data_IF_611022864446
#
_entry.id   IF_611022864446
#
_cell.length_a   1.000
_cell.length_b   1.000
_cell.length_c   1.000
_cell.angle_alpha   90.00
_cell.angle_beta   90.00
_cell.angle_gamma   90.00
#
_symmetry.space_group_name_H-M   'P 1'
#
loop_
_entity.id
_entity.type
_entity.pdbx_description
1 polymer ?
#
# COMPACT_ATOMS: atom_id res chain seq x y z
N UNK A 1 -11.92 -4.00 -2.61
CA UNK A 1 -11.56 -4.95 -2.20
C UNK A 1 -10.75 -4.95 -0.76
N UNK A 2 -11.28 -5.79 0.28
CA UNK A 2 -10.59 -5.64 1.12
C UNK A 2 -9.50 -6.45 1.47
N UNK A 3 -8.24 -5.61 1.92
CA UNK A 3 -6.85 -6.55 1.54
C UNK A 3 -6.24 -6.85 2.88
N UNK A 4 -6.59 -6.21 4.53
CA UNK A 4 -6.10 -6.27 5.67
C UNK A 4 -7.21 -5.98 6.89
N UNK A 5 -6.74 -6.29 7.64
CA UNK A 5 -7.38 -6.19 9.54
C UNK A 5 -5.95 -6.32 10.23
N UNK A 6 -6.43 -5.27 10.50
CA UNK A 6 -5.17 -4.50 11.54
C UNK A 6 -5.93 -4.73 12.97
N UNK A 7 -5.50 -5.11 14.18
CA UNK A 7 -5.94 -5.07 15.57
C UNK A 7 -5.37 -3.98 16.19
N UNK A 8 -6.21 -3.15 16.80
CA UNK A 8 -5.70 -1.67 17.72
C UNK A 8 -5.04 -2.21 18.93
N UNK A 9 -5.41 -3.20 19.38
CA UNK A 9 -4.39 -3.86 20.74
C UNK A 9 -2.42 -4.05 20.20
N UNK A 10 -2.22 -4.18 19.01
CA UNK A 10 -0.90 -3.93 18.41
C UNK A 10 -0.26 -2.89 17.86
N UNK A 11 -1.11 -1.77 18.19
CA UNK A 11 -0.58 -0.43 16.85
C UNK A 11 -0.51 0.73 18.10
N UNK A 12 -0.53 1.94 17.98
CA UNK A 12 -0.52 3.25 18.52
C UNK A 12 -1.03 3.77 17.00
N UNK A 13 -1.94 4.49 17.42
CA UNK A 13 -2.43 4.99 16.39
C UNK A 13 -1.75 7.02 16.62
N UNK A 14 -1.40 7.53 15.97
CA UNK A 14 -0.75 8.78 16.22
C UNK A 14 -1.72 9.64 15.61
N UNK A 15 -1.76 10.89 16.37
CA UNK A 15 -2.03 11.95 15.86
C UNK A 15 -1.48 13.11 15.96
N UNK A 16 -2.17 14.06 14.97
CA UNK A 16 -1.81 15.50 14.48
C UNK A 16 -2.83 16.39 15.10
N UNK A 17 -2.31 17.02 16.15
CA UNK A 17 -3.55 17.65 17.11
C UNK A 17 -4.25 17.19 17.68
N UNK A 18 -5.63 17.19 17.47
CA UNK A 18 -6.70 15.50 18.11
C UNK A 18 -6.91 14.79 17.39
N UNK A 19 -6.61 14.65 15.73
CA UNK A 19 -7.21 13.81 14.59
C UNK A 19 -5.81 13.27 14.14
N UNK A 20 -6.59 11.84 14.43
CA UNK A 20 -5.91 10.56 14.01
C UNK A 20 -5.23 10.66 12.60
N UNK A 21 -3.89 10.17 12.05
CA UNK A 21 -3.53 10.42 10.89
C UNK A 21 -3.67 9.42 10.22
N UNK A 22 -4.59 7.97 10.28
CA UNK A 22 -5.24 7.97 9.24
C UNK A 22 -6.92 8.39 8.61
N UNK A 23 -7.22 9.27 9.74
CA UNK A 23 -8.37 9.92 9.52
C UNK A 23 -8.18 11.05 8.51
N UNK A 24 -7.10 11.41 7.75
CA UNK A 24 -6.49 12.41 6.92
C UNK A 24 -6.53 11.31 5.57
N UNK A 25 -6.80 10.56 5.22
CA UNK A 25 -6.58 9.92 3.98
C UNK A 25 -7.12 10.73 2.90
N UNK A 26 -8.47 10.98 2.84
CA UNK A 26 -8.96 11.71 1.61
C UNK A 26 -7.97 12.93 1.17
N UNK A 27 -7.43 13.64 2.53
CA UNK A 27 -6.45 14.68 2.69
C UNK A 27 -5.18 14.14 1.74
N UNK A 28 -4.77 12.81 1.99
CA UNK A 28 -3.71 12.34 1.67
C UNK A 28 -3.57 12.30 0.22
N UNK A 29 -4.67 11.66 -0.13
CA UNK A 29 -4.97 10.78 -1.43
C UNK A 29 -5.40 12.37 -2.46
N UNK A 30 -5.88 13.33 -1.65
CA UNK A 30 -6.03 14.41 -2.83
C UNK A 30 -4.88 15.25 -2.77
N UNK A 31 -3.72 15.14 -1.95
CA UNK A 31 -2.76 15.61 -2.30
C UNK A 31 -1.48 14.88 -2.93
N UNK A 32 -1.58 13.92 -3.40
CA UNK A 32 -0.85 12.73 -4.28
C UNK A 32 -1.59 12.89 -5.81
N UNK A 33 -3.06 12.72 -5.56
CA UNK A 33 -3.38 13.58 -6.84
C UNK A 33 -3.40 14.60 -7.48
N UNK A 34 -3.07 16.04 -6.51
CA UNK A 34 -2.91 16.92 -6.98
C UNK A 34 -1.54 17.48 -7.90
N UNK A 35 -0.88 16.09 -7.50
CA UNK A 35 0.96 16.20 -7.98
C UNK A 35 1.12 15.15 -9.27
N UNK A 36 1.52 15.58 -10.53
CA UNK A 36 1.60 15.41 -11.50
C UNK A 36 3.08 13.92 -11.70
N UNK A 37 3.77 13.98 -10.43
CA UNK A 37 4.94 13.32 -10.22
C UNK A 37 4.26 12.13 -9.60
N UNK A 38 3.30 11.84 -9.03
CA UNK A 38 2.39 10.47 -8.74
C UNK A 38 2.09 9.62 -9.67
N UNK A 39 2.48 8.62 -9.96
CA UNK A 39 1.60 7.66 -10.94
C UNK A 39 0.63 6.98 -10.06
N UNK A 40 0.67 7.13 -8.97
CA UNK A 40 -0.05 6.13 -8.35
C UNK A 40 -0.65 7.10 -6.79
N UNK A 41 -1.39 7.55 -7.23
CA UNK A 41 -2.66 8.00 -6.50
C UNK A 41 -2.93 7.17 -4.81
N UNK A 42 -3.19 6.02 -5.49
CA UNK A 42 -3.91 5.18 -4.76
C UNK A 42 -2.78 4.01 -3.96
N UNK A 43 -1.76 4.80 -4.00
CA UNK A 43 -0.91 4.18 -2.96
C UNK A 43 -0.90 3.88 -1.79
N UNK A 44 -1.53 4.52 -0.59
CA UNK A 44 -2.47 3.88 0.53
C UNK A 44 -3.93 3.32 0.17
N UNK A 45 -3.74 2.48 0.99
CA UNK A 45 -5.05 1.67 1.30
C UNK A 45 -6.08 2.67 2.01
N UNK A 46 -7.16 2.37 1.88
CA UNK A 46 -8.56 3.02 2.38
C UNK A 46 -8.62 2.21 3.57
N UNK A 47 -8.52 3.21 5.13
CA UNK A 47 -8.99 2.65 6.30
C UNK A 47 -10.62 2.93 6.22
N UNK A 48 -10.96 1.93 5.61
CA UNK A 48 -12.62 1.99 4.85
C UNK A 48 -13.57 1.69 6.55
N UNK A 49 -13.34 0.94 7.22
CA UNK A 49 -13.55 0.33 8.94
C UNK A 49 -12.22 0.91 9.88
N UNK A 50 -12.80 1.25 10.86
CA UNK A 50 -12.61 1.41 12.12
C UNK A 50 -13.79 1.09 12.94
N UNK A 51 -13.07 0.39 14.17
CA UNK A 51 -14.24 0.25 14.90
C UNK A 51 -13.15 0.38 16.34
N UNK A 52 -13.69 -0.11 17.47
CA UNK A 52 -13.01 0.23 18.71
C UNK A 52 -11.90 -1.07 18.92
N UNK A 53 -11.38 -2.03 18.16
CA UNK A 53 -10.71 -3.38 18.06
C UNK A 53 -10.07 -3.29 16.78
N UNK A 54 -10.75 -2.63 16.17
CA UNK A 54 -9.84 -3.02 14.07
C UNK A 54 -9.77 -1.86 13.48
N UNK A 55 -9.19 -2.37 12.63
CA UNK A 55 -8.84 -1.09 11.35
C UNK A 55 -9.49 -2.06 9.97
N UNK A 56 -10.14 -2.45 8.92
CA UNK A 56 -10.09 -3.07 8.15
C UNK A 56 -9.74 -1.74 6.65
N UNK A 57 -8.45 -2.55 6.24
CA UNK A 57 -8.03 -1.74 4.79
C UNK A 57 -8.59 -2.23 3.72
N UNK A 58 -9.41 -1.21 2.42
CA UNK A 58 -9.33 -1.55 1.43
C UNK A 58 -8.80 -0.75 -0.05
N UNK A 59 -8.79 -1.54 -0.86
CA UNK A 59 -8.52 -0.48 -1.98
C UNK A 59 -9.30 -1.21 -3.45
N UNK A 60 -9.17 0.05 -4.23
CA UNK A 60 -9.50 -0.68 -5.70
C UNK A 60 -8.41 -0.40 -6.89
N UNK A 61 -7.22 -0.38 -5.99
CA UNK A 61 -6.02 -0.52 -7.19
C UNK A 61 -5.79 -1.81 -7.84
N UNK A 62 -6.27 -2.54 -7.13
CA UNK A 62 -5.95 -4.11 -7.95
C UNK A 62 -7.68 -4.21 -8.69
N UNK A 63 -7.30 -5.22 -10.15
CA UNK A 63 -8.37 -5.63 -10.86
C UNK A 63 -8.45 -7.22 -10.47
N UNK A 64 -7.29 -8.05 -10.23
CA UNK A 64 -7.22 -9.36 -9.99
C UNK A 64 -7.07 -9.97 -8.45
N UNK A 65 -5.35 -10.51 -8.60
CA UNK A 65 -5.02 -10.52 -7.11
C UNK A 65 -4.09 -10.18 -6.86
N UNK A 66 -3.55 -9.82 -5.57
CA UNK A 66 -2.62 -9.09 -5.20
C UNK A 66 -2.15 -9.95 -3.81
N UNK A 67 -0.75 -9.95 -3.91
CA UNK A 67 -0.04 -10.79 -2.50
C UNK A 67 0.87 -9.80 -1.78
N UNK A 68 1.12 -10.22 -0.41
CA UNK A 68 2.07 -9.34 0.11
C UNK A 68 3.70 -9.61 -0.56
N UNK A 69 4.39 -8.05 -0.35
CA UNK A 69 5.72 -8.10 -0.60
C UNK A 69 6.19 -9.33 0.08
N UNK A 70 6.05 -9.96 1.15
CA UNK A 70 6.97 -10.49 2.21
C UNK A 70 6.62 -12.12 1.57
N UNK A 71 5.56 -12.25 0.95
CA UNK A 71 5.04 -13.59 0.23
C UNK A 71 6.01 -13.59 -1.35
N UNK A 72 6.48 -12.62 -1.83
CA UNK A 72 6.67 -12.65 -3.26
C UNK A 72 8.30 -13.38 -3.06
N UNK A 73 8.83 -13.94 -4.12
CA UNK A 73 10.16 -14.32 -4.17
C UNK A 73 10.43 -14.25 -5.80
N UNK A 74 11.92 -14.27 -5.92
CA UNK A 74 12.25 -14.19 -7.57
C UNK A 74 12.10 -12.86 -8.06
N UNK A 75 12.19 -12.60 -9.27
CA UNK A 75 11.97 -11.62 -10.42
C UNK A 75 10.80 -10.75 -9.55
N UNK A 76 9.27 -11.33 -9.57
CA UNK A 76 8.26 -10.58 -8.78
C UNK A 76 9.09 -9.58 -7.46
N UNK A 77 9.79 -10.00 -6.71
CA UNK A 77 9.77 -9.57 -5.43
C UNK A 77 10.79 -8.63 -5.58
N UNK A 78 11.52 -8.79 -6.54
CA UNK A 78 12.95 -7.46 -7.08
C UNK A 78 11.88 -6.50 -7.82
N UNK A 79 11.38 -6.87 -8.87
CA UNK A 79 10.41 -5.81 -9.49
C UNK A 79 9.48 -5.02 -8.30
N UNK A 80 9.19 -5.54 -7.57
CA UNK A 80 8.27 -4.91 -5.95
C UNK A 80 8.64 -4.08 -5.45
N UNK A 81 9.42 -4.85 -4.82
CA UNK A 81 11.01 -4.25 -3.82
C UNK A 81 11.10 -2.72 -4.69
N UNK A 82 11.74 -2.68 -6.04
CA UNK A 82 12.26 -1.67 -6.66
C UNK A 82 11.22 -0.76 -6.92
N UNK A 83 10.02 -0.89 -7.53
CA UNK A 83 9.02 -0.21 -7.64
C UNK A 83 8.57 0.72 -5.66
N UNK A 84 8.67 -0.13 -4.74
CA UNK A 84 8.26 0.18 -3.65
C UNK A 84 9.48 1.89 -3.28
N UNK A 85 10.80 1.20 -3.21
CA UNK A 85 11.72 1.87 -3.42
C UNK A 85 11.38 3.41 -4.05
N UNK A 86 11.20 3.14 -5.44
CA UNK A 86 10.99 4.48 -5.91
C UNK A 86 10.07 5.39 -5.74
N UNK A 87 8.40 4.72 -5.39
CA UNK A 87 7.35 5.37 -4.34
C UNK A 87 7.89 6.01 -3.73
N UNK A 88 8.42 5.43 -2.45
CA UNK A 88 8.97 6.44 -1.20
C UNK A 88 9.87 7.32 -1.39
N UNK A 89 11.18 7.22 -2.22
CA UNK A 89 11.45 8.49 -2.57
C UNK A 89 10.96 9.47 -3.16
N UNK A 90 10.14 9.07 -4.39
CA UNK A 90 9.22 10.22 -4.54
C UNK A 90 8.35 10.95 -3.46
N UNK A 91 7.61 10.36 -2.30
CA UNK A 91 7.05 10.70 -1.31
C UNK A 91 7.71 11.60 -0.44
N UNK A 92 9.44 10.83 -0.41
CA UNK A 92 10.22 11.90 0.28
C UNK A 92 10.18 13.16 -0.22
N UNK A 93 10.91 13.22 -1.44
CA UNK A 93 11.19 14.15 -2.02
C UNK A 93 10.01 15.64 -2.47
N UNK A 94 8.56 14.38 -2.12
CA UNK A 94 7.18 15.54 -1.80
C UNK A 94 7.52 16.57 -0.64
N UNK A 95 7.66 15.56 0.59
CA UNK A 95 7.40 16.03 1.39
C UNK A 95 8.86 17.06 1.59
N UNK A 96 10.32 17.22 0.95
CA UNK A 96 10.97 17.87 1.08
C UNK A 96 10.67 19.14 0.32
N UNK A 97 10.13 19.39 -0.71
CA UNK A 97 9.39 20.16 -1.57
C UNK A 97 8.72 21.24 -0.55
N UNK A 98 7.32 20.49 0.08
CA UNK A 98 6.00 20.77 0.85
C UNK A 98 6.81 21.49 1.85
N UNK A 99 7.88 21.34 2.67
CA UNK A 99 8.58 22.11 3.45
C UNK A 99 8.87 23.45 3.01
N UNK A 100 9.13 23.73 1.64
CA UNK A 100 9.70 25.15 1.23
C UNK A 100 8.52 25.81 0.34
N UNK A 101 6.95 25.40 0.43
CA UNK A 101 6.43 25.63 -0.24
C UNK A 101 5.23 26.29 0.71
N UNK A 102 4.93 27.71 0.62
CA UNK A 102 4.14 28.58 1.49
C UNK A 102 3.15 27.70 1.82
N UNK A 103 2.93 27.96 3.73
CA UNK A 103 1.63 26.92 3.72
C UNK A 103 1.68 25.17 3.83
N UNK A 104 2.80 25.15 3.21
CA UNK A 104 2.98 23.46 3.05
C UNK A 104 3.30 22.78 4.33
N UNK A 105 4.02 23.41 5.47
CA UNK A 105 4.11 22.30 6.51
C UNK A 105 3.83 21.82 7.24
N UNK A 106 2.02 22.16 7.34
CA UNK A 106 0.60 20.74 7.92
C UNK A 106 1.57 19.66 6.76
N UNK A 107 1.19 19.90 5.61
CA UNK A 107 1.15 18.79 4.97
C UNK A 107 2.39 18.04 4.80
N UNK A 108 3.66 18.59 5.18
CA UNK A 108 5.27 17.81 4.68
C UNK A 108 4.66 17.23 6.37
N UNK A 109 4.21 17.34 7.81
CA UNK A 109 3.96 16.67 8.81
C UNK A 109 3.11 15.45 8.66
N UNK A 110 2.03 15.65 7.83
CA UNK A 110 1.10 14.94 7.19
C UNK A 110 1.44 13.74 6.41
N UNK A 111 1.99 13.93 5.40
CA UNK A 111 2.71 12.89 4.47
C UNK A 111 3.49 12.14 5.05
N UNK A 112 4.49 13.38 5.90
CA UNK A 112 5.86 12.28 6.91
C UNK A 112 5.51 11.38 8.06
N UNK A 113 4.49 11.75 8.68
CA UNK A 113 3.72 10.91 9.61
C UNK A 113 2.83 9.56 8.96
N UNK A 114 2.36 9.89 7.62
CA UNK A 114 1.78 8.77 6.92
C UNK A 114 3.08 7.69 6.18
N UNK A 115 4.14 8.08 5.78
CA UNK A 115 5.25 7.11 5.53
C UNK A 115 6.16 6.78 6.84
N UNK A 116 5.96 7.01 8.05
CA UNK A 116 6.78 7.07 8.96
C UNK A 116 7.37 5.41 9.51
N UNK A 117 6.63 4.74 8.60
CA UNK A 117 6.93 3.05 9.53
C UNK A 117 6.51 2.61 7.88
N UNK A 118 7.15 2.13 7.41
CA UNK A 118 6.64 0.64 6.50
C UNK A 118 7.34 -0.64 6.35
N UNK A 119 6.54 -1.81 5.75
CA UNK A 119 7.13 -2.47 6.93
C UNK A 119 6.67 -3.99 5.33
N UNK A 120 7.80 -4.92 4.90
CA UNK A 120 7.01 -5.90 4.09
C UNK A 120 5.81 -6.43 3.74
N UNK A 121 5.27 -6.65 5.35
CA UNK A 121 4.08 -7.27 5.86
C UNK A 121 2.49 -6.39 5.57
N UNK A 122 2.94 -5.08 5.45
CA UNK A 122 2.23 -3.64 5.38
C UNK A 122 1.88 -3.29 3.48
N UNK A 123 2.72 -4.08 2.44
CA UNK A 123 2.49 -3.72 1.48
C UNK A 123 2.25 -4.90 0.41
N UNK A 124 0.95 -3.90 -0.43
CA UNK A 124 0.61 -5.52 -1.32
C UNK A 124 0.78 -5.09 -2.78
N UNK A 125 0.87 -6.12 -3.60
CA UNK A 125 1.65 -5.96 -5.20
C UNK A 125 0.44 -6.82 -6.07
N UNK A 126 0.02 -6.38 -7.01
CA UNK A 126 -0.60 -6.41 -8.01
C UNK A 126 -0.48 -5.82 -8.86
N UNK A 127 -1.15 -6.01 -10.91
CA UNK A 127 -0.94 -5.67 -11.29
C UNK A 127 -0.59 -4.22 -11.92
N UNK A 128 0.81 -4.39 -11.28
CA UNK A 128 2.34 -3.63 -11.73
C UNK A 128 2.18 -2.35 -10.96
N UNK A 129 1.03 -2.46 -9.36
CA UNK A 129 1.19 -1.62 -8.79
C UNK A 129 1.34 -2.18 -6.85
N UNK A 130 2.25 -0.97 -6.13
CA UNK A 130 1.81 -1.34 -4.98
C UNK A 130 0.58 -0.66 -4.16
N UNK A 131 0.10 -1.29 -3.09
CA UNK A 131 -0.60 -0.77 -2.14
C UNK A 131 0.05 -0.59 -0.49
N UNK A 132 0.04 0.00 0.24
CA UNK A 132 0.26 0.22 1.41
C UNK A 132 -0.76 0.38 2.59
N UNK A 133 -0.93 -0.62 3.37
CA UNK A 133 -1.47 -0.77 4.48
C UNK A 133 -0.94 -0.36 6.13
N UNK A 134 -1.03 -0.45 7.13
CA UNK A 134 -0.88 0.24 8.23
C UNK A 134 -0.53 1.70 7.91
N UNK A 135 -0.18 2.07 7.12
CA UNK A 135 0.28 3.46 6.75
C UNK A 135 0.04 4.70 8.29
N UNK A 136 0.61 5.27 8.57
CA UNK A 136 0.60 6.32 9.97
C UNK A 136 0.19 5.66 11.00
N UNK A 137 0.62 4.37 11.46
CA UNK A 137 0.15 3.45 12.48
C UNK A 137 2.10 3.49 12.76
N UNK A 138 1.99 3.34 14.29
CA UNK A 138 3.01 2.62 15.40
C UNK A 138 3.05 1.51 15.68
N UNK A 139 3.85 0.67 15.07
CA UNK A 139 3.34 -1.06 15.83
C UNK A 139 3.74 -0.94 17.14
N UNK A 140 2.92 -1.99 18.57
CA UNK A 140 3.29 -1.45 19.92
C UNK A 140 4.75 -2.64 20.36
N UNK A 141 5.06 -3.40 19.25
CA UNK A 141 5.96 -4.37 19.68
C UNK A 141 7.23 -4.85 18.56
N UNK A 142 8.04 -5.54 19.23
CA UNK A 142 9.25 -5.20 18.16
C UNK A 142 9.24 -6.58 17.08
N UNK A 143 7.90 -7.11 16.86
CA UNK A 143 7.50 -8.14 15.95
C UNK A 143 7.56 -7.81 14.64
N UNK A 144 8.50 -6.30 14.45
CA UNK A 144 8.41 -6.01 13.48
C UNK A 144 10.11 -5.71 12.90
N UNK A 145 10.56 -6.61 13.52
CA UNK A 145 12.28 -5.95 13.94
C UNK A 145 12.43 -7.17 12.89
N UNK A 146 13.02 -6.82 11.62
CA UNK A 146 13.28 -7.88 10.81
C UNK A 146 12.86 -7.58 9.22
N UNK A 147 11.39 -7.29 9.38
CA UNK A 147 10.87 -6.74 8.62
C UNK A 147 10.52 -5.54 7.86
N UNK A 148 10.94 -4.52 8.45
CA UNK A 148 11.48 -3.06 8.14
C UNK A 148 11.79 -2.47 6.99
N UNK A 149 11.46 -1.40 6.23
CA UNK A 149 11.54 -0.61 5.08
C UNK A 149 12.04 0.30 5.22
N UNK A 150 11.62 0.95 5.60
CA UNK A 150 11.39 2.52 5.88
C UNK A 150 11.06 2.66 7.42
N UNK A 151 11.71 3.50 7.99
CA UNK A 151 11.36 3.88 9.62
C UNK A 151 12.02 5.48 10.01
N UNK A 152 11.09 6.06 10.21
CA UNK A 152 11.58 7.42 10.76
C UNK A 152 12.74 8.74 9.33
N UNK A 153 12.41 8.97 8.34
CA UNK A 153 12.88 9.32 7.33
C UNK A 153 14.23 8.85 6.77
N UNK A 154 14.18 6.96 6.51
CA UNK A 154 14.96 6.13 6.15
C UNK A 154 14.95 5.17 5.94
N UNK A 155 15.58 4.16 4.54
CA UNK A 155 15.56 2.66 4.36
C UNK A 155 16.08 1.96 5.33
N UNK A 156 16.03 1.17 6.04
CA UNK A 156 16.85 0.20 6.40
C UNK A 156 16.60 -0.99 5.98
N UNK A 157 17.74 -1.76 6.82
CA UNK A 157 17.44 -3.32 6.17
C UNK A 157 18.30 -3.74 5.21
N UNK A 158 19.16 -2.73 4.44
CA UNK A 158 19.73 -2.66 3.19
C UNK A 158 18.49 -2.41 1.71
N UNK A 159 17.99 -2.04 2.63
CA UNK A 159 16.50 -1.42 1.43
C UNK A 159 17.01 -0.11 0.70
N UNK A 160 18.20 1.29 1.10
CA UNK A 160 18.83 2.09 0.49
C UNK A 160 19.55 1.36 -1.12
N UNK A 161 19.72 -0.30 -0.87
CA UNK A 161 20.76 -0.72 -2.18
C UNK A 161 19.36 -1.20 -3.57
N UNK A 162 17.87 -1.43 -3.10
CA UNK A 162 17.45 -1.92 -3.93
C UNK A 162 17.13 -1.10 -5.36
N UNK A 163 17.26 -0.07 -4.77
CA UNK A 163 17.05 0.91 -6.13
C UNK A 163 17.89 0.92 -6.86
N UNK A 164 19.13 0.82 -6.86
CA UNK A 164 20.37 0.68 -7.49
C UNK A 164 20.11 -0.02 -8.75
N UNK A 165 19.39 -1.58 -8.57
CA UNK A 165 18.93 -2.66 -9.40
C UNK A 165 17.21 -1.96 -9.87
N UNK A 166 17.34 -1.82 -11.49
CA UNK A 166 16.37 -1.58 -12.39
C UNK A 166 16.04 -2.79 -12.73
N UNK A 167 15.11 -4.17 -12.44
CA UNK A 167 14.81 -5.50 -12.50
C UNK A 167 13.87 -4.97 -13.88
N UNK A 168 13.96 -6.21 -14.33
CA UNK A 168 13.04 -6.24 -15.83
C UNK A 168 11.51 -6.03 -15.26
N UNK A 169 10.64 -6.24 -15.95
CA UNK A 169 9.35 -6.33 -15.69
C UNK A 169 9.30 -7.92 -15.44
N UNK A 170 8.69 -8.35 -14.71
CA UNK A 170 8.51 -9.79 -14.53
C UNK A 170 7.36 -10.27 -16.01
N UNK A 171 7.77 -11.24 -17.41
CA UNK A 171 6.76 -11.76 -18.07
C UNK A 171 6.14 -12.12 -17.61
N UNK A 172 4.59 -11.93 -16.95
CA UNK A 172 3.79 -13.03 -16.96
C UNK A 172 3.28 -13.90 -18.11
N UNK A 173 3.63 -14.94 -18.65
CA UNK A 173 2.77 -15.89 -19.11
C UNK A 173 1.48 -16.62 -18.06
N UNK A 174 0.52 -15.71 -18.02
CA UNK A 174 -1.00 -16.32 -18.33
C UNK A 174 -0.81 -17.83 -18.81
N UNK A 175 -0.75 -18.67 -18.08
CA UNK A 175 -1.13 -19.86 -18.70
C UNK A 175 -2.45 -19.99 -19.05
N UNK A 176 -2.77 -20.59 -19.92
CA UNK A 176 -4.26 -20.97 -20.34
C UNK A 176 -5.03 -21.62 -19.20
N UNK A 177 -4.59 -22.20 -18.28
CA UNK A 177 -5.13 -22.28 -17.01
C UNK A 177 -5.86 -21.98 -16.09
N UNK A 178 -4.90 -20.63 -16.05
CA UNK A 178 -5.49 -19.28 -15.13
C UNK A 178 -6.46 -18.19 -15.96
N UNK A 179 -6.62 -18.76 -17.53
CA UNK A 179 -8.03 -17.75 -17.82
C UNK A 179 -9.06 -19.01 -18.04
N UNK A 180 -8.69 -20.15 -17.97
CA UNK A 180 -9.77 -21.21 -17.55
C UNK A 180 -10.68 -21.18 -16.49
N UNK A 181 -9.92 -20.79 -15.43
CA UNK A 181 -10.27 -20.87 -13.89
C UNK A 181 -11.16 -19.52 -14.08
N UNK A 182 -11.07 -18.66 -14.03
CA UNK A 182 -11.58 -17.55 -13.95
C UNK A 182 -12.70 -17.68 -15.15
N UNK A 183 -13.06 -18.29 -16.05
CA UNK A 183 -13.96 -18.50 -16.56
C UNK A 183 -15.17 -19.21 -16.34
N UNK A 184 -14.86 -20.13 -15.70
CA UNK A 184 -15.82 -20.87 -15.12
C UNK A 184 -15.99 -20.36 -14.09
N UNK A 185 -15.21 -19.49 -12.69
CA UNK A 185 -16.14 -18.74 -11.52
C UNK A 185 -16.65 -17.85 -12.09
N UNK A 186 -16.89 -17.42 -13.23
CA UNK A 186 -17.78 -16.08 -13.95
C UNK A 186 -19.03 -17.14 -14.27
N UNK A 187 -18.66 -18.23 -14.63
CA UNK A 187 -20.14 -18.93 -15.19
C UNK A 187 -21.00 -19.68 -14.45
N UNK A 188 -20.75 -19.73 -13.35
CA UNK A 188 -21.62 -20.08 -11.85
C UNK A 188 -22.96 -19.16 -11.23
N UNK A 189 -22.81 -17.97 -12.41
CA UNK A 189 -24.03 -17.10 -11.46
C UNK A 189 -24.88 -16.47 -12.65
N UNK A 190 -25.17 -17.60 -13.54
CA UNK A 190 -26.25 -18.09 -14.31
C UNK A 190 -27.16 -18.31 -14.22
N UNK A 191 -28.21 -18.21 -13.24
CA UNK A 191 -29.31 -19.00 -12.33
C UNK A 191 -30.15 -18.83 -13.60
N UNK A 192 -30.33 -20.91 -13.67
CA UNK A 192 -31.39 -21.39 -14.67
C UNK A 192 -32.27 -21.19 -13.18
N UNK A 193 -33.82 -20.15 -13.46
CA UNK A 193 -34.98 -20.25 -13.26
C UNK A 193 -35.72 -21.09 -14.70
N UNK A 194 -36.37 -22.16 -14.09
CA UNK A 194 -37.31 -22.63 -14.29
C UNK A 194 -38.46 -22.04 -15.29
N UNK A 195 -38.67 -22.62 -16.48
CA UNK A 195 -40.17 -22.32 -16.98
C UNK A 195 -40.82 -23.32 -16.93
N UNK A 196 -41.31 -24.21 -16.17
CA UNK A 196 -42.43 -25.44 -16.88
C UNK A 196 -43.46 -25.10 -15.90
N UNK A 197 -44.62 -24.66 -17.47
CA UNK A 197 -45.97 -24.98 -17.27
C UNK A 197 -46.26 -25.41 -19.16
#
# INVERSE_FOLDING_TARGET
MDLHRTFLKDVILPKIKSVFVIDYYEGVRGLLESRSDFQYKDIFANPRIRTKTEIIWSTDAFKSHSQKLVDLYGEDKEYYSYLLCKEIEALVSLIDTLKTEDGGMPLSELLSRTVSNIDEKSVYCGDDKIVIVNWGLIPRQAAFEGSGIYRSGKFIGGWDKVHQFNPKRPTRNYSLEDTISEAIESSDDVGITDVIT
#
